data_IF_870263741152
#
_entry.id   IF_870263741152
#
_cell.length_a   1.000
_cell.length_b   1.000
_cell.length_c   1.000
_cell.angle_alpha   90.00
_cell.angle_beta   90.00
_cell.angle_gamma   90.00
#
_symmetry.space_group_name_H-M   'P 1'
#
loop_
_entity.id
_entity.type
_entity.pdbx_description
1 polymer ?
#
# COMPACT_ATOMS: atom_id res chain seq x y z
N UNK A 1 -20.04 -35.42 -15.98
CA UNK A 1 -19.11 -34.09 -16.13
C UNK A 1 -20.19 -32.80 -15.52
N UNK A 2 -20.09 -32.19 -14.51
CA UNK A 2 -20.61 -31.26 -14.00
C UNK A 2 -19.92 -29.96 -14.17
N UNK A 3 -20.24 -29.01 -15.06
CA UNK A 3 -20.14 -27.38 -15.79
C UNK A 3 -20.18 -26.71 -13.88
N UNK A 4 -19.23 -26.42 -13.55
CA UNK A 4 -18.72 -25.43 -12.08
C UNK A 4 -19.05 -23.78 -12.88
N UNK A 5 -20.57 -23.83 -13.32
CA UNK A 5 -20.53 -22.83 -13.62
C UNK A 5 -19.94 -21.03 -12.43
N UNK A 6 -18.67 -20.60 -12.78
CA UNK A 6 -18.70 -19.59 -11.98
C UNK A 6 -19.20 -18.35 -11.61
N UNK A 7 -19.93 -18.02 -10.67
CA UNK A 7 -20.82 -17.04 -10.78
C UNK A 7 -19.63 -15.53 -10.66
N UNK A 8 -19.19 -14.96 -11.52
CA UNK A 8 -18.19 -13.83 -11.78
C UNK A 8 -19.13 -12.84 -10.66
N UNK A 9 -18.56 -12.97 -9.08
CA UNK A 9 -18.52 -11.21 -8.60
C UNK A 9 -17.58 -10.30 -9.19
N UNK A 10 -18.10 -9.55 -9.02
CA UNK A 10 -17.61 -8.31 -9.76
C UNK A 10 -17.58 -7.55 -8.23
N UNK A 11 -16.02 -7.55 -7.67
CA UNK A 11 -15.41 -6.48 -6.77
C UNK A 11 -15.33 -5.16 -7.57
N UNK A 12 -15.84 -4.30 -6.46
CA UNK A 12 -15.68 -2.93 -7.26
C UNK A 12 -15.43 -1.77 -6.14
N UNK A 13 -14.16 -0.87 -6.92
CA UNK A 13 -14.22 0.19 -5.07
C UNK A 13 -14.88 1.57 -4.90
N UNK A 14 -14.94 2.00 -3.75
CA UNK A 14 -16.30 2.90 -3.35
C UNK A 14 -15.26 4.21 -2.86
N UNK A 15 -15.00 5.55 -3.18
CA UNK A 15 -14.27 6.32 -2.43
C UNK A 15 -15.54 7.48 -1.63
N UNK A 16 -14.76 8.22 -0.87
CA UNK A 16 -15.55 9.00 0.47
C UNK A 16 -15.97 10.24 -0.51
N UNK A 17 -15.88 10.20 -1.89
CA UNK A 17 -16.40 11.65 -2.54
C UNK A 17 -17.59 10.58 -3.69
N UNK A 18 -17.89 9.36 -3.84
CA UNK A 18 -18.76 8.94 -4.52
C UNK A 18 -19.85 8.97 -3.57
N UNK A 19 -21.34 9.04 -4.38
CA UNK A 19 -22.50 9.41 -3.00
C UNK A 19 -23.40 8.40 -2.53
N UNK A 20 -22.62 7.96 -1.43
CA UNK A 20 -22.24 6.64 -0.63
C UNK A 20 -23.37 6.55 0.48
N UNK A 21 -24.62 7.22 0.54
CA UNK A 21 -25.94 7.07 0.87
C UNK A 21 -25.77 5.30 1.77
N UNK A 22 -25.98 5.44 3.09
CA UNK A 22 -26.25 4.37 3.47
C UNK A 22 -27.46 2.98 2.82
N UNK A 23 -28.23 3.23 2.03
CA UNK A 23 -29.21 2.93 1.10
C UNK A 23 -28.25 2.52 -0.17
N UNK A 24 -27.74 2.99 -0.75
CA UNK A 24 -26.86 2.37 -1.95
C UNK A 24 -25.62 1.31 -1.16
N UNK A 25 -25.28 1.36 -0.20
CA UNK A 25 -24.02 1.02 0.67
C UNK A 25 -24.96 -0.82 0.68
N UNK A 26 -25.98 -0.96 1.00
CA UNK A 26 -27.46 -2.01 1.92
C UNK A 26 -26.97 -3.04 0.86
N UNK A 27 -26.47 -2.87 -0.80
CA UNK A 27 -26.55 -3.73 -1.34
C UNK A 27 -25.20 -4.61 -1.86
N UNK A 28 -23.81 -3.72 -1.18
CA UNK A 28 -22.70 -4.17 -1.25
C UNK A 28 -22.49 -5.10 -0.12
N UNK A 29 -21.59 -6.18 0.29
CA UNK A 29 -20.76 -6.56 0.97
C UNK A 29 -19.56 -6.09 1.04
N UNK A 30 -19.61 -5.41 2.48
CA UNK A 30 -17.99 -4.54 2.27
C UNK A 30 -16.70 -5.99 2.66
N UNK A 31 -15.93 -5.92 1.41
CA UNK A 31 -14.70 -7.01 2.04
C UNK A 31 -13.90 -6.35 2.88
N UNK A 32 -13.25 -4.62 2.53
CA UNK A 32 -12.63 -4.24 3.40
C UNK A 32 -12.47 -2.83 3.36
N UNK A 33 -11.65 -2.12 4.02
CA UNK A 33 -11.52 -0.71 4.59
C UNK A 33 -10.36 -0.31 4.38
N UNK A 34 -9.62 0.49 3.60
CA UNK A 34 -7.95 0.48 3.07
C UNK A 34 -8.15 2.35 3.99
N UNK A 35 -6.84 3.03 4.44
CA UNK A 35 -6.68 4.27 5.00
C UNK A 35 -5.64 4.91 3.70
N UNK A 36 -5.77 5.76 3.48
CA UNK A 36 -4.74 6.42 2.39
C UNK A 36 -4.20 7.80 3.09
N UNK A 37 -2.64 7.27 2.61
CA UNK A 37 -1.60 8.31 3.31
C UNK A 37 -1.26 8.95 1.63
N UNK A 38 -1.60 10.00 1.95
CA UNK A 38 -0.81 11.00 0.55
C UNK A 38 0.03 11.96 1.09
N UNK A 39 1.23 11.73 -0.15
CA UNK A 39 2.54 12.66 0.38
C UNK A 39 2.69 13.22 -1.18
N UNK A 40 3.16 14.66 -1.13
CA UNK A 40 3.40 15.06 -2.33
C UNK A 40 5.23 16.00 -1.87
N UNK A 41 5.72 15.68 -2.87
CA UNK A 41 7.28 16.53 -2.93
C UNK A 41 7.90 16.73 -3.78
N UNK A 42 9.07 17.37 -3.94
CA UNK A 42 10.31 17.16 -5.15
C UNK A 42 11.27 16.13 -4.67
N UNK A 43 11.72 15.61 -6.17
CA UNK A 43 12.28 14.25 -5.60
C UNK A 43 13.95 14.58 -5.15
N UNK A 44 13.98 15.78 -4.82
CA UNK A 44 15.32 16.31 -4.07
C UNK A 44 14.53 16.30 -2.65
N UNK A 45 13.77 16.25 -2.31
CA UNK A 45 13.28 16.68 -0.84
C UNK A 45 13.30 14.71 -0.31
N UNK A 46 12.94 13.81 -0.94
CA UNK A 46 12.93 12.24 -0.56
C UNK A 46 14.00 11.53 0.05
N UNK A 47 15.14 12.14 -0.65
CA UNK A 47 16.78 11.67 0.37
C UNK A 47 16.35 11.88 1.92
N UNK A 48 16.51 13.42 1.87
CA UNK A 48 16.76 13.49 3.54
C UNK A 48 14.93 13.34 4.10
N UNK A 49 14.05 13.03 3.63
CA UNK A 49 13.37 12.39 4.49
C UNK A 49 13.26 11.10 4.75
N UNK A 50 13.93 10.25 4.00
CA UNK A 50 14.07 8.62 4.18
C UNK A 50 15.23 8.40 5.02
N UNK A 51 15.92 9.37 5.15
CA UNK A 51 16.96 9.14 6.69
C UNK A 51 16.57 9.42 7.78
N UNK A 52 15.36 10.57 7.86
CA UNK A 52 14.80 11.23 8.82
C UNK A 52 13.78 9.75 9.41
N UNK A 53 13.04 9.24 8.46
CA UNK A 53 12.35 8.25 8.91
C UNK A 53 13.42 6.86 9.08
N UNK A 54 14.38 6.65 8.56
CA UNK A 54 15.49 5.44 9.12
C UNK A 54 15.58 5.91 10.79
N UNK A 55 16.10 7.36 10.72
CA UNK A 55 16.68 7.57 12.77
C UNK A 55 15.72 7.07 12.96
N UNK A 56 14.10 7.69 12.88
CA UNK A 56 12.82 7.47 13.65
C UNK A 56 12.75 5.91 13.77
N UNK A 57 12.87 4.96 12.72
CA UNK A 57 12.46 3.34 13.05
C UNK A 57 13.32 3.05 13.62
N UNK A 58 15.07 3.49 13.48
CA UNK A 58 16.46 2.60 14.88
C UNK A 58 15.90 3.21 16.14
N UNK A 59 15.36 4.35 16.53
CA UNK A 59 14.71 5.27 17.80
C UNK A 59 13.98 4.55 18.32
N UNK A 60 13.01 4.12 17.56
CA UNK A 60 11.64 4.34 18.12
C UNK A 60 11.40 2.14 18.65
N UNK A 61 12.36 1.08 17.24
CA UNK A 61 12.07 0.30 17.79
C UNK A 61 13.47 -0.71 17.94
N UNK A 62 14.60 -0.22 18.34
CA UNK A 62 15.85 -1.29 18.77
C UNK A 62 15.79 -2.25 18.04
N UNK A 63 16.21 -1.71 16.46
CA UNK A 63 16.78 -2.82 15.40
C UNK A 63 17.07 -4.40 15.88
N UNK A 64 15.95 -5.12 16.20
CA UNK A 64 16.14 -6.37 15.35
C UNK A 64 15.97 -6.37 14.43
N UNK A 65 17.04 -6.62 13.33
CA UNK A 65 17.38 -6.77 12.31
C UNK A 65 16.76 -6.94 11.49
N UNK A 66 15.62 -5.95 10.88
CA UNK A 66 14.80 -6.42 9.84
C UNK A 66 15.42 -6.16 8.77
N UNK A 67 15.62 -6.63 7.34
CA UNK A 67 16.07 -6.24 6.06
C UNK A 67 14.80 -6.84 5.23
N UNK A 68 14.26 -5.92 4.79
CA UNK A 68 13.21 -5.77 4.25
C UNK A 68 13.92 -5.85 2.85
N UNK A 69 13.12 -7.51 2.14
CA UNK A 69 13.54 -7.88 0.89
C UNK A 69 12.78 -7.41 -0.52
N UNK A 70 13.02 -6.86 -1.64
CA UNK A 70 12.52 -6.70 -2.89
C UNK A 70 12.28 -8.50 -3.77
N UNK A 71 11.77 -8.94 -3.51
CA UNK A 71 11.58 -10.00 -4.23
C UNK A 71 11.69 -9.97 -5.85
N UNK A 72 12.29 -11.29 -6.75
CA UNK A 72 12.46 -10.71 -7.86
C UNK A 72 10.80 -11.88 -7.94
N UNK A 73 10.56 -11.23 -9.75
CA UNK A 73 9.27 -11.42 -10.54
C UNK A 73 8.56 -12.89 -10.13
N UNK A 74 9.59 -14.22 -10.18
CA UNK A 74 9.65 -15.40 -9.59
C UNK A 74 8.92 -15.78 -8.79
N UNK A 75 9.33 -15.18 -7.28
CA UNK A 75 9.16 -15.12 -5.73
C UNK A 75 8.02 -14.48 -5.82
N UNK A 76 7.78 -13.21 -6.24
CA UNK A 76 6.43 -12.36 -6.26
C UNK A 76 5.28 -13.80 -6.19
N UNK A 77 5.08 -14.29 -7.48
CA UNK A 77 3.97 -15.17 -8.21
C UNK A 77 3.92 -15.91 -6.91
N UNK A 78 4.68 -16.70 -6.85
CA UNK A 78 4.93 -17.56 -5.27
C UNK A 78 4.49 -17.12 -4.02
N UNK A 79 5.13 -16.08 -4.02
CA UNK A 79 4.67 -15.87 -2.44
C UNK A 79 3.56 -14.78 -1.82
N UNK A 80 3.20 -14.20 -3.27
CA UNK A 80 1.41 -13.39 -2.88
C UNK A 80 0.30 -14.95 -2.99
N UNK A 81 0.59 -16.02 -3.50
CA UNK A 81 -0.41 -17.05 -3.68
C UNK A 81 -0.10 -18.23 -2.14
N UNK A 82 0.91 -17.84 -1.20
CA UNK A 82 1.35 -18.44 -0.17
C UNK A 82 0.21 -18.43 1.30
N UNK A 83 0.13 -19.70 1.17
CA UNK A 83 -1.48 -19.63 2.21
C UNK A 83 -1.32 -18.73 3.85
N UNK A 84 -0.16 -18.53 3.50
CA UNK A 84 -0.05 -17.47 5.17
C UNK A 84 -0.36 -16.26 4.94
N UNK A 85 0.23 -15.57 3.44
CA UNK A 85 0.15 -14.12 3.21
C UNK A 85 -1.62 -13.84 2.75
N UNK A 86 -2.19 -15.00 2.20
CA UNK A 86 -3.54 -15.35 1.95
C UNK A 86 -3.99 -15.00 3.13
N UNK A 87 -3.86 -15.86 4.15
CA UNK A 87 -5.25 -16.00 5.34
C UNK A 87 -4.73 -14.63 6.26
N UNK A 88 -3.59 -14.43 6.31
CA UNK A 88 -3.23 -13.20 7.47
C UNK A 88 -3.08 -11.58 7.32
N UNK A 89 -2.53 -11.91 5.57
CA UNK A 89 -2.26 -10.48 5.39
C UNK A 89 -3.00 -9.58 4.32
N UNK A 90 -3.58 -10.52 3.26
CA UNK A 90 -4.60 -10.11 2.45
C UNK A 90 -6.03 -9.85 2.96
N UNK A 91 -6.94 -8.66 2.85
CA UNK A 91 -8.63 -8.82 3.42
C UNK A 91 -9.43 -9.45 2.36
N UNK A 92 -10.00 -10.74 3.63
CA UNK A 92 -10.90 -11.51 3.28
C UNK A 92 -10.51 -12.67 2.38
N UNK A 93 -9.29 -13.12 2.93
CA UNK A 93 -8.86 -14.05 2.47
C UNK A 93 -8.52 -14.68 1.24
N UNK A 94 -9.07 -13.52 0.19
CA UNK A 94 -8.84 -13.48 -0.96
C UNK A 94 -7.44 -12.95 -1.82
N UNK A 95 -7.44 -12.86 -3.18
CA UNK A 95 -6.09 -11.94 -4.24
C UNK A 95 -6.16 -10.59 -4.07
N UNK A 96 -5.06 -9.94 -4.07
CA UNK A 96 -5.49 -8.70 -4.16
C UNK A 96 -6.17 -7.98 -5.15
N UNK A 97 -6.62 -7.10 -4.94
CA UNK A 97 -7.40 -6.38 -5.99
C UNK A 97 -6.58 -6.01 -7.21
N UNK A 98 -7.41 -6.08 -8.11
CA UNK A 98 -7.06 -5.54 -9.57
C UNK A 98 -6.06 -4.87 -9.89
N UNK A 99 -5.38 -4.04 -9.15
CA UNK A 99 -3.99 -3.46 -9.03
C UNK A 99 -3.07 -4.69 -9.56
N UNK A 100 -2.84 -5.72 -9.25
CA UNK A 100 -2.15 -6.80 -9.29
C UNK A 100 -1.83 -7.49 -10.74
N UNK A 101 -2.34 -6.87 -11.37
CA UNK A 101 -2.24 -7.26 -13.08
C UNK A 101 -0.57 -7.49 -13.76
N UNK A 102 -0.03 -6.08 -13.82
CA UNK A 102 0.99 -5.93 -14.95
C UNK A 102 1.77 -4.84 -14.26
N UNK A 103 3.03 -5.75 -13.70
CA UNK A 103 4.01 -4.80 -13.18
C UNK A 103 4.11 -4.53 -11.71
N UNK A 104 3.46 -4.88 -10.67
CA UNK A 104 4.13 -4.36 -9.44
C UNK A 104 4.82 -4.66 -8.62
N UNK A 105 5.78 -4.33 -8.15
CA UNK A 105 7.33 -4.41 -7.47
C UNK A 105 7.12 -4.69 -6.03
N UNK A 106 6.77 -6.10 -5.39
CA UNK A 106 6.64 -6.49 -4.17
C UNK A 106 8.03 -6.46 -2.92
N UNK A 107 7.42 -5.78 -2.03
CA UNK A 107 8.16 -5.15 -0.93
C UNK A 107 7.41 -6.31 0.17
N UNK A 108 8.11 -7.12 1.14
CA UNK A 108 8.59 -7.74 2.39
C UNK A 108 9.45 -7.13 3.50
N UNK A 109 8.55 -7.69 4.75
CA UNK A 109 9.26 -6.85 5.68
C UNK A 109 10.28 -8.40 6.11
N UNK A 110 9.98 -9.95 6.17
CA UNK A 110 10.49 -10.94 5.85
C UNK A 110 9.59 -12.12 4.52
N UNK A 111 11.10 -12.64 4.17
CA UNK A 111 10.74 -13.59 3.38
C UNK A 111 10.26 -14.84 3.88
N UNK A 112 10.04 -15.51 4.92
CA UNK A 112 9.53 -16.77 5.29
C UNK A 112 8.13 -16.56 6.45
N UNK A 113 7.90 -15.24 6.75
CA UNK A 113 6.70 -14.87 7.25
C UNK A 113 6.50 -13.85 7.37
N UNK A 114 6.08 -12.43 5.85
CA UNK A 114 6.17 -11.30 6.88
C UNK A 114 4.99 -11.07 7.46
N UNK A 115 5.21 -10.20 8.22
CA UNK A 115 4.36 -9.47 9.60
C UNK A 115 3.70 -8.18 8.39
N UNK A 116 4.23 -7.72 7.52
CA UNK A 116 3.62 -6.44 6.76
C UNK A 116 4.27 -6.89 4.89
N UNK A 117 3.65 -7.00 3.63
CA UNK A 117 3.65 -7.09 2.70
C UNK A 117 3.09 -5.50 1.93
N UNK A 118 4.03 -5.53 0.69
CA UNK A 118 3.38 -3.93 0.07
C UNK A 118 3.66 -4.85 -1.55
N UNK A 119 3.01 -4.23 -2.08
CA UNK A 119 2.25 -3.95 -3.43
C UNK A 119 2.77 -2.51 -4.03
N UNK A 120 3.61 -2.52 -4.89
CA UNK A 120 3.84 -1.23 -5.23
C UNK A 120 3.42 -0.94 -7.28
N UNK A 121 2.76 0.04 -7.56
CA UNK A 121 2.65 0.28 -8.70
C UNK A 121 4.00 0.57 -9.21
N UNK A 122 4.59 0.54 -10.49
CA UNK A 122 5.64 1.16 -11.50
C UNK A 122 4.94 2.76 -11.00
N UNK A 123 5.87 3.63 -11.18
CA UNK A 123 5.84 4.91 -11.07
C UNK A 123 5.38 5.57 -12.56
N UNK A 124 4.31 6.24 -12.73
CA UNK A 124 4.32 7.04 -14.38
C UNK A 124 3.56 8.19 -14.33
N UNK A 125 4.36 8.90 -15.27
CA UNK A 125 4.23 10.45 -15.33
C UNK A 125 2.79 10.95 -15.83
N UNK A 126 2.32 11.60 -14.68
CA UNK A 126 1.37 12.67 -15.42
C UNK A 126 1.96 13.47 -16.12
N UNK A 127 1.08 14.57 -16.67
CA UNK A 127 1.57 15.30 -18.04
C UNK A 127 1.31 17.02 -16.93
N UNK A 128 0.91 16.68 -16.10
CA UNK A 128 0.74 18.27 -15.42
C UNK A 128 1.94 18.69 -14.44
N UNK A 129 2.85 19.38 -14.63
CA UNK A 129 4.56 19.93 -13.69
C UNK A 129 5.04 19.02 -13.50
N UNK A 130 4.78 17.80 -14.42
CA UNK A 130 6.08 17.13 -14.49
C UNK A 130 6.09 16.03 -13.50
N UNK A 131 4.79 15.57 -12.64
CA UNK A 131 5.04 15.00 -11.97
C UNK A 131 4.73 13.57 -12.07
N UNK A 132 5.55 12.33 -11.21
CA UNK A 132 5.38 11.27 -11.07
C UNK A 132 4.01 10.95 -10.19
N UNK A 133 3.40 10.16 -10.41
CA UNK A 133 2.30 9.00 -9.54
C UNK A 133 2.58 7.77 -9.12
N UNK A 134 3.01 7.74 -7.97
CA UNK A 134 3.38 6.10 -7.48
C UNK A 134 2.44 5.44 -6.17
N UNK A 135 1.61 4.34 -6.66
CA UNK A 135 1.04 3.78 -5.68
C UNK A 135 1.81 2.50 -4.67
N UNK A 136 1.46 2.49 -3.61
CA UNK A 136 2.10 1.65 -2.46
C UNK A 136 0.28 1.18 -1.65
N UNK A 137 0.74 0.07 -1.91
CA UNK A 137 -0.74 -1.30 -0.83
C UNK A 137 0.12 -2.04 0.06
N UNK A 138 0.20 -1.20 1.28
CA UNK A 138 0.84 -2.00 2.42
C UNK A 138 -0.34 -2.80 2.96
N UNK A 139 -0.26 -4.02 3.40
CA UNK A 139 -0.57 -5.34 3.84
C UNK A 139 0.08 -5.45 5.33
N UNK A 140 -0.47 -4.78 6.29
CA UNK A 140 0.03 -5.28 7.71
C UNK A 140 -0.17 -5.11 9.01
N UNK A 141 -0.06 -5.34 9.89
CA UNK A 141 -1.15 -5.48 11.14
C UNK A 141 -0.02 -4.53 12.71
N UNK A 142 1.20 -4.72 11.92
CA UNK A 142 2.19 -4.05 12.69
C UNK A 142 2.55 -3.19 12.31
N UNK A 143 2.89 -1.61 12.71
CA UNK A 143 3.04 -0.55 12.90
C UNK A 143 4.62 -0.02 12.32
N UNK A 144 5.18 -1.12 12.91
CA UNK A 144 6.72 -1.28 12.80
C UNK A 144 7.08 -2.13 11.28
N UNK A 145 6.33 -3.30 11.29
CA UNK A 145 6.71 -4.02 10.30
C UNK A 145 6.12 -2.80 8.88
N UNK A 146 5.20 -2.04 8.66
CA UNK A 146 4.45 -1.29 8.03
C UNK A 146 5.49 -0.21 7.73
N UNK A 147 5.81 0.18 8.73
CA UNK A 147 6.79 1.68 8.72
C UNK A 147 8.35 0.95 7.81
N UNK A 148 8.73 -0.26 8.23
CA UNK A 148 10.21 -0.44 7.59
C UNK A 148 9.26 -1.42 5.98
N UNK A 149 8.65 -1.73 5.28
CA UNK A 149 8.29 -1.70 4.32
C UNK A 149 8.47 -0.37 3.31
N UNK A 150 7.18 0.28 4.21
CA UNK A 150 7.72 1.70 3.42
C UNK A 150 8.48 2.28 3.36
N UNK A 151 9.07 2.69 3.86
CA UNK A 151 11.07 2.75 4.29
C UNK A 151 11.45 2.05 2.83
N UNK A 152 11.93 1.00 2.85
CA UNK A 152 12.23 0.27 1.69
C UNK A 152 12.09 0.36 0.18
N UNK A 153 10.91 0.55 0.39
CA UNK A 153 9.90 1.02 -0.65
C UNK A 153 10.37 1.89 -1.44
N UNK A 154 9.81 2.98 -0.69
CA UNK A 154 10.55 4.43 -1.01
C UNK A 154 12.27 4.35 -1.57
N UNK A 155 13.06 3.99 -1.07
CA UNK A 155 14.24 3.80 -0.96
C UNK A 155 14.52 3.06 -2.79
N UNK A 156 14.12 2.16 -2.99
CA UNK A 156 14.09 0.89 -3.90
C UNK A 156 13.59 1.98 -4.92
N UNK A 157 12.49 2.89 -4.92
CA UNK A 157 12.26 3.85 -6.46
C UNK A 157 13.36 4.66 -6.65
N UNK A 158 14.35 5.12 -5.74
CA UNK A 158 14.68 6.55 -5.57
C UNK A 158 15.69 6.80 -6.84
N UNK A 159 15.93 5.93 -7.85
CA UNK A 159 16.73 6.18 -8.57
C UNK A 159 15.41 6.00 -10.15
N UNK A 160 14.61 5.93 -9.85
CA UNK A 160 13.29 5.74 -11.24
C UNK A 160 12.55 6.94 -11.13
N UNK A 161 12.88 7.91 -9.91
CA UNK A 161 12.19 9.07 -9.57
C UNK A 161 12.84 10.51 -10.30
N UNK A 162 11.63 11.44 -10.68
CA UNK A 162 12.15 12.83 -11.02
C UNK A 162 10.83 13.89 -11.13
N UNK A 163 11.14 15.00 -11.17
CA UNK A 163 10.37 15.98 -10.70
C UNK A 163 9.66 16.05 -9.53
N UNK A 164 8.11 16.48 -9.69
CA UNK A 164 7.38 16.28 -8.70
C UNK A 164 6.96 15.23 -8.47
N UNK A 165 6.70 14.79 -7.17
CA UNK A 165 5.78 13.31 -6.14
C UNK A 165 4.67 13.36 -5.99
N UNK A 166 3.98 12.31 -6.28
CA UNK A 166 2.47 12.43 -5.63
C UNK A 166 2.43 11.07 -4.75
N UNK A 167 2.93 10.35 -3.79
CA UNK A 167 2.63 8.84 -2.97
C UNK A 167 1.19 8.80 -2.59
N UNK A 168 0.63 7.82 -3.30
CA UNK A 168 -0.83 7.28 -2.38
C UNK A 168 -0.16 5.89 -1.58
N UNK A 169 -0.12 5.90 -0.26
CA UNK A 169 0.19 4.87 0.32
C UNK A 169 -1.48 4.05 1.36
N UNK A 170 -1.88 2.74 0.88
CA UNK A 170 -3.61 2.25 0.99
C UNK A 170 -2.69 1.21 2.31
N UNK A 171 -3.03 1.61 3.42
CA UNK A 171 -3.05 1.08 4.38
C UNK A 171 -4.20 0.57 5.43
N UNK A 172 -4.20 -0.56 6.00
CA UNK A 172 -5.45 -0.99 7.25
C UNK A 172 -5.50 0.54 7.98
N UNK A 173 -6.98 0.77 8.26
CA UNK A 173 -6.92 1.88 9.09
C UNK A 173 -6.59 2.28 10.60
N UNK A 174 -6.56 1.06 11.12
CA UNK A 174 -6.27 1.45 12.35
C UNK A 174 -4.37 1.65 12.57
N UNK A 175 -3.27 1.60 11.34
CA UNK A 175 -2.19 1.63 11.05
C UNK A 175 -2.16 3.00 10.51
N UNK A 176 -3.33 3.47 9.89
CA UNK A 176 -2.97 4.81 9.55
C UNK A 176 -2.91 5.91 10.18
N UNK A 177 -3.01 5.83 11.43
CA UNK A 177 -3.03 7.33 12.10
C UNK A 177 -1.33 7.35 12.37
N UNK A 178 -0.65 5.65 12.97
CA UNK A 178 0.33 5.99 13.48
C UNK A 178 1.58 5.95 12.29
N UNK A 179 1.34 5.34 10.99
CA UNK A 179 2.03 5.81 9.85
C UNK A 179 1.91 7.18 9.56
N UNK A 180 0.82 7.74 9.81
CA UNK A 180 1.12 9.48 9.56
C UNK A 180 1.54 9.95 10.37
N UNK A 181 1.89 9.82 11.92
CA UNK A 181 3.13 10.37 12.60
C UNK A 181 4.50 9.77 12.22
N UNK A 182 4.66 8.85 12.30
CA UNK A 182 5.77 8.57 11.53
C UNK A 182 6.34 9.12 10.20
N UNK A 183 5.58 9.62 9.22
CA UNK A 183 5.99 10.33 8.19
C UNK A 183 5.83 11.57 8.27
N UNK A 184 5.58 12.59 9.82
CA UNK A 184 5.90 13.89 10.14
C UNK A 184 7.44 13.98 9.64
N UNK A 185 8.30 15.09 9.55
CA UNK A 185 9.34 15.66 8.91
C UNK A 185 9.69 16.70 9.13
N UNK A 186 10.74 17.72 8.77
CA UNK A 186 11.87 18.46 9.03
C UNK A 186 11.64 18.89 7.20
N UNK A 187 11.67 18.02 6.16
CA UNK A 187 12.07 18.39 4.95
C UNK A 187 10.58 18.25 4.48
N UNK A 188 10.33 18.79 3.53
CA UNK A 188 9.69 20.16 2.48
C UNK A 188 8.89 18.62 1.93
N UNK A 189 8.49 17.29 2.65
CA UNK A 189 7.32 16.57 2.16
C UNK A 189 6.08 16.63 2.70
N UNK A 190 4.95 17.09 1.83
CA UNK A 190 3.76 17.31 2.65
C UNK A 190 2.58 16.55 2.37
N UNK A 191 1.80 16.55 3.51
CA UNK A 191 0.78 15.96 3.65
C UNK A 191 -0.11 16.51 2.07
N UNK A 192 -0.57 15.70 1.13
CA UNK A 192 -1.65 16.29 0.18
C UNK A 192 -3.00 16.51 0.49
N UNK A 193 -3.41 15.49 1.79
CA UNK A 193 -4.65 15.31 1.57
C UNK A 193 -4.81 14.63 3.08
N UNK A 194 -5.76 15.25 4.22
CA UNK A 194 -6.07 14.57 5.28
C UNK A 194 -6.80 13.29 5.21
N UNK A 195 -7.36 12.65 6.11
CA UNK A 195 -7.37 11.30 6.48
C UNK A 195 -8.60 10.97 5.53
N UNK A 196 -8.47 9.93 4.60
CA UNK A 196 -9.10 9.19 3.24
C UNK A 196 -9.08 7.90 3.70
N UNK A 197 -10.48 7.30 3.46
CA UNK A 197 -10.66 6.03 2.96
C UNK A 197 -10.90 5.47 1.62
N UNK A 198 -10.74 4.73 1.49
CA UNK A 198 -11.46 3.33 0.29
C UNK A 198 -12.35 2.35 1.20
N UNK A 199 -13.33 1.89 0.53
CA UNK A 199 -14.43 1.29 0.71
C UNK A 199 -13.91 -0.25 -0.50
N UNK A 200 -13.24 -1.11 0.34
CA UNK A 200 -13.47 -2.52 -1.02
C UNK A 200 -14.85 -3.10 -1.15
N UNK A 201 -15.27 -3.52 -1.84
CA UNK A 201 -16.48 -3.65 -1.66
C UNK A 201 -17.24 -4.78 -2.97
N UNK A 202 -17.48 -5.93 -2.75
CA UNK A 202 -18.05 -6.85 -3.58
C UNK A 202 -19.62 -6.49 -3.64
N UNK A 203 -20.80 -6.68 -4.77
CA UNK A 203 -21.81 -7.58 -5.09
C UNK A 203 -22.24 -8.57 -4.83
N UNK A 204 -23.31 -8.62 -3.88
CA UNK A 204 -24.43 -9.66 -3.68
C UNK A 204 -24.99 -9.41 -4.87
N UNK A 205 -24.94 -10.89 -6.15
CA UNK A 205 -25.76 -10.69 -7.23
C UNK A 205 -26.62 -11.88 -6.74
#
# INVERSE_FOLDING_TARGET
>A
MSAVTFHRSLAGRLCRGDDSSSEKLSRYRLLAKEGILCLFCEVGEIGPFLEELQQRLEQEYKAEAFNPVTLSQAEEEKAVLSTNVVANLLPGGGQPGSASQEGADLGRDCPLRPNALSLCTIPYPVPYHHVALHFNNIFGHSLYSVCAVFLAQLRNLLSCLSGYLIFYTYVHPSIWPGLKQFCQNSSNVMFFKDYWEELLVETDL
#
